data_IF_323841298189
#
_entry.id   IF_323841298189
#
_cell.length_a   1.000
_cell.length_b   1.000
_cell.length_c   1.000
_cell.angle_alpha   90.00
_cell.angle_beta   90.00
_cell.angle_gamma   90.00
#
_symmetry.space_group_name_H-M   'P 1'
#
loop_
_entity.id
_entity.type
_entity.pdbx_description
1 polymer ?
#
# COMPACT_ATOMS: atom_id res chain seq x y z
N UNK A 1 45.88 -21.57 45.67
CA UNK A 1 46.34 -21.10 45.85
C UNK A 1 47.81 -20.81 44.83
N UNK A 2 47.85 -19.44 44.53
CA UNK A 2 49.26 -18.48 43.97
C UNK A 2 49.76 -19.53 42.87
N UNK A 3 49.69 -18.98 41.50
CA UNK A 3 50.14 -17.42 41.01
C UNK A 3 50.46 -17.61 39.66
N UNK A 4 50.55 -16.71 38.80
CA UNK A 4 51.35 -15.97 37.82
C UNK A 4 51.91 -16.60 36.75
N UNK A 5 52.88 -16.20 35.33
CA UNK A 5 53.10 -15.30 34.76
C UNK A 5 53.10 -15.22 33.42
N UNK A 6 52.84 -14.49 32.42
CA UNK A 6 53.23 -13.30 31.45
C UNK A 6 54.37 -14.45 30.53
N UNK A 7 54.33 -14.40 29.21
CA UNK A 7 54.71 -13.66 27.51
C UNK A 7 56.34 -14.04 27.23
N UNK A 8 56.20 -14.22 26.15
CA UNK A 8 57.41 -13.96 25.27
C UNK A 8 58.70 -13.78 25.13
N UNK A 9 59.75 -13.85 24.08
CA UNK A 9 59.84 -12.98 23.29
C UNK A 9 60.04 -14.12 22.01
N UNK A 10 60.75 -13.74 20.70
CA UNK A 10 60.73 -12.74 19.58
C UNK A 10 61.66 -13.25 18.44
N UNK A 11 61.55 -13.06 17.17
CA UNK A 11 62.72 -13.56 16.17
C UNK A 11 63.06 -14.65 15.95
N UNK A 12 63.06 -15.10 14.56
CA UNK A 12 63.67 -14.20 13.19
C UNK A 12 63.42 -14.58 12.01
N UNK A 13 63.38 -13.95 10.83
CA UNK A 13 63.44 -14.57 9.50
C UNK A 13 64.59 -15.08 9.19
N UNK A 14 64.23 -15.45 7.86
CA UNK A 14 64.32 -15.41 6.50
C UNK A 14 63.59 -15.87 5.40
N UNK A 15 63.87 -15.29 3.89
CA UNK A 15 63.21 -14.66 2.91
C UNK A 15 63.95 -15.42 2.12
N UNK A 16 62.79 -16.02 0.95
CA UNK A 16 62.98 -15.87 -0.99
C UNK A 16 62.23 -17.02 -1.57
N UNK A 17 61.85 -17.33 -2.53
CA UNK A 17 61.04 -16.32 -3.88
C UNK A 17 61.34 -17.28 -5.17
N UNK A 18 60.16 -17.05 -5.62
CA UNK A 18 60.38 -17.72 -7.36
C UNK A 18 60.62 -18.71 -7.46
N UNK A 19 60.04 -19.47 -8.68
CA UNK A 19 59.03 -19.48 -9.83
C UNK A 19 58.67 -20.42 -10.48
N UNK A 20 57.97 -20.12 -11.87
CA UNK A 20 57.61 -20.35 -12.78
C UNK A 20 56.60 -22.30 -13.39
N UNK A 21 55.40 -22.07 -13.59
CA UNK A 21 55.05 -22.26 -15.07
C UNK A 21 55.09 -23.60 -15.59
N UNK A 22 53.90 -23.98 -15.65
CA UNK A 22 53.43 -24.79 -17.05
C UNK A 22 52.68 -26.07 -16.65
N UNK A 23 51.39 -26.39 -17.05
CA UNK A 23 50.51 -27.80 -17.54
C UNK A 23 50.68 -28.93 -17.49
N UNK A 24 50.53 -29.72 -17.37
CA UNK A 24 49.70 -30.72 -17.79
C UNK A 24 49.00 -31.73 -17.06
N UNK A 25 47.20 -32.20 -17.76
CA UNK A 25 46.65 -33.10 -17.76
C UNK A 25 46.09 -34.53 -16.61
N UNK A 26 45.08 -34.94 -16.50
CA UNK A 26 44.67 -36.05 -16.20
C UNK A 26 44.16 -36.48 -14.73
N UNK A 27 42.57 -37.06 -14.97
CA UNK A 27 41.96 -38.07 -14.21
C UNK A 27 41.92 -37.94 -12.99
N UNK A 28 40.97 -37.98 -11.84
CA UNK A 28 40.04 -39.27 -12.68
C UNK A 28 38.32 -38.72 -11.46
N UNK A 29 37.37 -39.33 -11.91
CA UNK A 29 35.81 -39.25 -11.40
C UNK A 29 35.76 -38.97 -9.96
N UNK A 30 34.47 -38.24 -9.94
CA UNK A 30 33.23 -38.63 -9.36
C UNK A 30 32.44 -37.69 -9.49
N UNK A 31 31.12 -38.99 -10.25
CA UNK A 31 29.83 -38.39 -10.86
C UNK A 31 28.93 -38.21 -9.43
N UNK A 32 28.51 -36.77 -8.99
CA UNK A 32 27.14 -36.13 -8.29
C UNK A 32 26.56 -35.23 -8.95
N UNK A 33 25.76 -36.56 -9.30
CA UNK A 33 24.55 -35.61 -10.69
C UNK A 33 23.32 -35.49 -9.02
N UNK A 34 23.57 -34.30 -8.43
CA UNK A 34 23.07 -33.05 -8.03
C UNK A 34 21.68 -32.69 -9.51
N UNK A 35 20.73 -33.12 -8.84
CA UNK A 35 19.41 -32.52 -10.02
C UNK A 35 19.52 -30.65 -9.48
N UNK A 36 20.23 -29.90 -9.91
CA UNK A 36 19.88 -28.41 -9.99
C UNK A 36 18.57 -28.15 -9.57
N UNK A 37 17.64 -28.43 -8.31
CA UNK A 37 16.91 -27.74 -8.45
C UNK A 37 17.10 -26.27 -8.50
N UNK A 38 16.80 -25.62 -9.73
CA UNK A 38 16.29 -24.44 -10.21
C UNK A 38 15.31 -24.25 -8.61
N UNK A 39 15.65 -23.80 -7.70
CA UNK A 39 14.92 -22.94 -7.23
C UNK A 39 14.50 -21.82 -8.16
N UNK A 40 13.70 -21.70 -9.08
CA UNK A 40 12.97 -20.34 -9.77
C UNK A 40 12.88 -19.32 -8.06
N UNK A 41 13.47 -18.55 -8.13
CA UNK A 41 13.34 -17.75 -7.24
C UNK A 41 12.47 -16.32 -7.87
N UNK A 42 11.07 -16.96 -8.05
CA UNK A 42 10.15 -15.96 -7.61
C UNK A 42 10.26 -14.82 -7.22
N UNK A 43 11.30 -13.92 -7.83
CA UNK A 43 10.93 -12.73 -7.17
C UNK A 43 9.62 -11.89 -7.02
N UNK A 44 9.14 -12.37 -5.49
CA UNK A 44 7.89 -11.60 -4.94
C UNK A 44 8.53 -10.33 -4.83
N UNK A 45 8.24 -9.59 -5.65
CA UNK A 45 8.90 -7.98 -5.78
C UNK A 45 7.02 -7.97 -5.07
N UNK A 46 7.34 -7.65 -3.83
CA UNK A 46 5.57 -7.43 -2.57
C UNK A 46 5.56 -5.94 -3.38
N UNK A 47 4.86 -5.96 -4.49
CA UNK A 47 4.20 -4.66 -5.08
C UNK A 47 3.57 -3.81 -4.32
N UNK A 48 4.18 -2.87 -3.27
CA UNK A 48 3.69 -1.76 -2.44
C UNK A 48 2.39 -0.97 -3.32
N UNK A 49 1.26 -1.07 -3.30
CA UNK A 49 0.31 -0.04 -3.28
C UNK A 49 -0.02 0.73 -3.40
N UNK A 50 1.42 1.85 -3.78
CA UNK A 50 1.27 3.66 -3.45
C UNK A 50 0.16 4.43 -4.01
N UNK A 51 -0.84 4.06 -4.63
CA UNK A 51 -1.52 4.51 -5.44
C UNK A 51 -2.73 3.70 -6.38
N UNK A 52 -3.68 4.33 -6.96
CA UNK A 52 -4.45 3.43 -8.35
C UNK A 52 -4.31 4.59 -9.11
N UNK A 53 -4.03 3.47 -10.39
CA UNK A 53 -3.85 3.88 -11.32
C UNK A 53 -3.00 5.29 -11.87
N UNK A 54 -3.29 6.93 -12.59
CA UNK A 54 -2.20 7.48 -12.42
C UNK A 54 -2.20 8.55 -10.54
N UNK A 55 -3.12 8.04 -10.08
CA UNK A 55 -3.08 8.84 -9.02
C UNK A 55 -2.33 7.94 -7.94
N UNK A 56 -1.74 8.83 -7.06
CA UNK A 56 -0.97 8.22 -5.89
C UNK A 56 -1.56 9.00 -4.56
N UNK A 57 -1.46 7.91 -3.38
CA UNK A 57 -2.04 8.28 -2.25
C UNK A 57 -1.54 9.33 -1.61
N UNK A 58 -2.61 10.29 -1.13
CA UNK A 58 -2.32 11.71 -0.60
C UNK A 58 -2.41 12.77 -1.71
N UNK A 59 -2.54 12.14 -2.89
CA UNK A 59 -2.94 13.40 -3.92
C UNK A 59 -3.93 13.77 -3.76
N UNK A 60 -3.88 15.62 -3.74
CA UNK A 60 -5.20 16.71 -3.34
C UNK A 60 -6.51 16.83 -4.65
N UNK A 61 -7.72 16.65 -3.84
CA UNK A 61 -8.21 17.12 -4.65
C UNK A 61 -8.06 17.83 -5.50
N UNK A 62 -7.86 19.28 -6.03
CA UNK A 62 -7.72 20.06 -7.04
C UNK A 62 -6.35 19.05 -7.75
N UNK A 63 -5.34 18.32 -7.92
CA UNK A 63 -4.51 18.11 -8.25
C UNK A 63 -5.11 16.54 -9.30
N UNK A 64 -5.99 15.85 -8.62
CA UNK A 64 -6.43 15.01 -9.33
C UNK A 64 -7.56 15.25 -10.14
N UNK A 65 -8.48 16.57 -9.79
CA UNK A 65 -9.28 17.09 -10.72
C UNK A 65 -9.54 17.35 -11.50
N UNK A 66 -7.95 18.61 -11.51
CA UNK A 66 -6.87 19.00 -12.94
C UNK A 66 -6.62 17.79 -13.87
N UNK A 67 -5.73 16.80 -13.26
CA UNK A 67 -5.64 15.87 -13.90
C UNK A 67 -6.71 15.19 -15.36
N UNK A 68 -7.68 14.80 -14.07
CA UNK A 68 -8.70 14.08 -15.05
C UNK A 68 -9.37 15.51 -16.26
N UNK A 69 -9.68 16.67 -16.17
CA UNK A 69 -10.14 17.83 -17.04
C UNK A 69 -9.38 17.77 -17.99
N UNK A 70 -7.50 17.56 -17.67
CA UNK A 70 -6.57 17.61 -18.99
C UNK A 70 -7.07 16.44 -19.82
N UNK A 71 -7.41 15.21 -18.97
CA UNK A 71 -7.50 14.14 -19.81
C UNK A 71 -8.89 14.23 -20.28
N UNK A 72 -9.70 14.58 -19.89
CA UNK A 72 -11.26 14.47 -20.84
C UNK A 72 -11.23 15.61 -21.86
N UNK A 73 -10.47 17.06 -21.87
CA UNK A 73 -10.22 18.11 -22.97
C UNK A 73 -9.32 17.65 -23.74
N UNK A 74 -8.34 16.78 -23.59
CA UNK A 74 -7.62 16.04 -24.33
C UNK A 74 -8.30 15.29 -26.41
N UNK A 75 -8.93 16.24 -27.40
CA UNK A 75 -8.58 15.70 -28.36
C UNK A 75 -8.52 14.51 -29.35
N UNK A 76 -7.36 13.98 -29.16
CA UNK A 76 -6.08 12.87 -28.94
C UNK A 76 -6.48 11.60 -27.92
N UNK A 77 -7.26 11.63 -26.91
CA UNK A 77 -7.31 10.60 -25.94
C UNK A 77 -8.39 9.78 -26.49
N UNK A 78 -7.68 8.12 -26.90
CA UNK A 78 -8.67 7.27 -26.97
C UNK A 78 -9.75 6.76 -25.89
N UNK A 79 -9.67 7.72 -24.87
CA UNK A 79 -10.63 7.26 -23.67
C UNK A 79 -12.08 7.85 -23.40
N UNK A 80 -12.70 7.34 -23.16
CA UNK A 80 -14.01 8.28 -22.94
C UNK A 80 -13.92 8.57 -21.29
N UNK A 81 -13.89 9.99 -21.00
CA UNK A 81 -13.22 9.87 -19.54
C UNK A 81 -14.49 11.13 -19.90
N UNK A 82 -15.88 10.83 -18.54
CA UNK A 82 -16.42 12.11 -17.94
C UNK A 82 -16.21 12.03 -16.22
N UNK A 83 -16.41 13.76 -15.79
CA UNK A 83 -16.63 13.73 -14.23
C UNK A 83 -18.35 14.16 -14.21
N UNK A 84 -18.59 12.81 -13.73
CA UNK A 84 -19.94 12.49 -13.19
C UNK A 84 -20.89 13.27 -11.86
N UNK A 85 -19.61 13.35 -10.82
CA UNK A 85 -20.51 14.05 -9.51
C UNK A 85 -19.33 14.75 -8.84
N UNK A 86 -19.18 15.78 -8.31
CA UNK A 86 -17.92 16.21 -7.54
C UNK A 86 -18.48 16.94 -6.38
N UNK A 87 -17.75 16.69 -4.80
CA UNK A 87 -17.83 17.00 -3.84
C UNK A 87 -16.58 17.55 -3.52
N UNK A 88 -15.85 18.68 -3.51
CA UNK A 88 -15.11 19.06 -2.66
C UNK A 88 -14.20 18.53 -1.72
N UNK A 89 -13.03 18.10 -1.34
CA UNK A 89 -12.58 17.76 -0.50
C UNK A 89 -12.88 16.21 -0.11
N UNK A 90 -13.92 15.66 -0.58
CA UNK A 90 -14.91 14.53 0.09
C UNK A 90 -14.73 13.29 -0.49
N UNK A 91 -15.17 13.67 -2.14
CA UNK A 91 -15.43 12.92 -3.29
C UNK A 91 -15.44 13.46 -4.76
N UNK A 92 -15.27 12.35 -5.56
CA UNK A 92 -14.83 12.77 -6.97
C UNK A 92 -15.31 10.83 -7.96
N UNK A 93 -16.32 11.54 -8.31
CA UNK A 93 -16.90 10.31 -9.45
C UNK A 93 -16.66 10.58 -10.89
N UNK A 94 -15.71 9.69 -11.00
CA UNK A 94 -15.38 9.73 -12.52
C UNK A 94 -15.92 8.51 -13.68
N UNK A 95 -16.52 8.54 -14.51
CA UNK A 95 -16.88 7.28 -15.27
C UNK A 95 -15.62 7.43 -16.61
N UNK A 96 -15.20 6.36 -16.83
CA UNK A 96 -13.99 5.67 -17.82
C UNK A 96 -14.45 4.44 -18.50
N UNK A 97 -14.27 4.78 -19.81
CA UNK A 97 -14.71 3.40 -20.74
C UNK A 97 -15.99 2.84 -20.32
N UNK A 98 -17.00 3.46 -19.37
CA UNK A 98 -18.03 2.85 -18.84
C UNK A 98 -17.62 1.79 -17.79
N UNK A 99 -16.96 2.47 -16.77
CA UNK A 99 -16.00 1.84 -15.35
C UNK A 99 -16.31 3.15 -14.93
N UNK A 100 -16.83 2.83 -13.59
CA UNK A 100 -17.00 4.24 -12.53
C UNK A 100 -15.82 3.46 -11.20
N UNK A 101 -15.80 5.05 -11.05
CA UNK A 101 -14.33 5.57 -10.08
C UNK A 101 -14.74 6.30 -9.46
N UNK A 102 -14.61 6.10 -8.15
CA UNK A 102 -14.74 6.84 -6.91
C UNK A 102 -14.06 7.16 -6.26
N UNK A 103 -12.94 8.01 -6.14
CA UNK A 103 -12.16 8.52 -5.52
C UNK A 103 -12.73 9.64 -4.29
N UNK A 104 -12.04 8.90 -3.18
CA UNK A 104 -12.66 9.31 -1.84
C UNK A 104 -11.22 10.05 -1.05
N UNK A 105 -11.42 11.00 -0.55
CA UNK A 105 -10.23 12.31 -0.23
C UNK A 105 -10.94 12.53 1.60
N UNK A 106 -9.76 12.59 2.09
CA UNK A 106 -9.87 12.92 4.14
C UNK A 106 -9.51 14.11 4.31
N UNK A 107 -9.81 14.62 5.02
CA UNK A 107 -9.88 16.05 5.50
C UNK A 107 -10.19 15.92 7.04
N UNK A 108 -9.09 16.25 7.77
CA UNK A 108 -9.12 16.51 9.23
C UNK A 108 -10.65 17.11 9.55
N UNK A 109 -11.58 16.33 10.75
CA UNK A 109 -12.29 16.91 11.16
C UNK A 109 -12.90 17.86 11.55
N UNK A 110 -13.16 19.40 11.76
CA UNK A 110 -13.02 20.48 12.77
C UNK A 110 -12.93 20.26 14.14
N UNK A 111 -13.90 19.42 14.31
CA UNK A 111 -13.76 19.73 16.19
C UNK A 111 -12.52 18.92 16.61
N UNK A 112 -11.78 18.37 15.80
CA UNK A 112 -10.37 17.71 15.93
C UNK A 112 -9.56 18.95 16.14
N UNK A 113 -9.86 19.73 15.31
CA UNK A 113 -8.69 20.96 15.52
C UNK A 113 -8.84 21.51 17.26
N UNK A 114 -10.00 21.42 17.35
CA UNK A 114 -10.13 22.02 18.88
C UNK A 114 -9.36 22.15 20.11
N UNK A 115 -9.12 20.47 19.73
CA UNK A 115 -8.28 19.39 20.83
C UNK A 115 -6.74 19.33 20.82
N UNK A 116 -6.63 19.44 20.00
CA UNK A 116 -5.09 19.19 19.47
C UNK A 116 -4.51 20.67 19.68
N UNK A 117 -3.14 20.67 20.24
CA UNK A 117 -2.59 21.72 21.05
C UNK A 117 -2.07 22.45 19.45
N UNK A 118 -2.32 24.29 19.51
CA UNK A 118 -1.61 25.07 18.66
C UNK A 118 -0.17 24.83 17.97
N UNK A 119 0.65 24.49 19.10
CA UNK A 119 1.86 24.62 18.76
C UNK A 119 2.26 23.53 17.96
N UNK A 120 1.43 22.35 17.54
CA UNK A 120 2.33 21.48 16.48
C UNK A 120 1.73 21.75 15.02
N UNK A 121 1.31 22.89 14.60
CA UNK A 121 0.77 23.65 13.31
C UNK A 121 1.95 24.58 12.77
N UNK A 122 2.66 23.50 12.44
CA UNK A 122 3.74 23.53 11.13
C UNK A 122 3.33 23.74 9.99
N UNK A 123 3.55 24.50 9.14
CA UNK A 123 2.79 24.54 7.68
C UNK A 123 3.00 23.73 7.44
N UNK A 124 2.20 23.40 6.00
CA UNK A 124 1.75 21.91 5.50
C UNK A 124 3.29 22.45 3.97
N UNK A 125 4.11 21.21 5.22
CA UNK A 125 5.13 20.79 3.99
C UNK A 125 4.84 19.78 3.28
N UNK A 126 4.98 19.86 2.15
CA UNK A 126 5.01 18.83 0.48
C UNK A 126 3.96 17.42 0.59
N UNK A 127 3.55 17.33 -0.32
CA UNK A 127 2.22 16.08 0.06
C UNK A 127 3.47 14.30 -0.11
N UNK A 128 4.86 14.90 -0.35
CA UNK A 128 5.46 13.32 0.36
C UNK A 128 5.06 13.44 1.71
N UNK A 129 4.85 11.82 2.08
CA UNK A 129 5.23 11.51 2.90
C UNK A 129 6.14 11.49 4.28
N UNK A 130 6.56 12.00 3.77
CA UNK A 130 8.06 12.05 5.48
C UNK A 130 8.18 13.35 6.07
N UNK A 131 6.91 13.80 7.16
CA UNK A 131 7.35 14.57 8.28
C UNK A 131 5.90 15.58 8.27
N UNK A 132 4.80 15.30 7.81
CA UNK A 132 3.54 15.85 7.94
C UNK A 132 2.53 16.26 8.97
N UNK A 133 2.27 17.61 9.08
CA UNK A 133 1.83 17.89 10.65
C UNK A 133 0.36 17.07 10.72
N UNK A 134 0.18 16.79 11.96
CA UNK A 134 -1.05 15.55 11.89
C UNK A 134 -2.85 16.56 11.28
N UNK A 135 -2.24 17.87 10.67
CA UNK A 135 -3.76 18.30 10.34
C UNK A 135 -3.97 18.28 8.70
N UNK A 136 -5.17 18.01 8.30
CA UNK A 136 -5.06 18.23 6.96
C UNK A 136 -6.26 19.55 6.91
N UNK A 137 -5.92 20.54 5.72
CA UNK A 137 -7.12 21.77 5.37
C UNK A 137 -7.32 21.44 4.14
N UNK A 138 -6.66 20.74 3.66
CA UNK A 138 -7.51 20.09 2.20
C UNK A 138 -7.85 18.41 1.88
N UNK A 139 -8.76 18.26 1.34
CA UNK A 139 -8.91 16.84 0.85
C UNK A 139 -7.98 15.77 0.05
N UNK A 140 -7.49 14.65 0.58
CA UNK A 140 -5.93 14.06 0.37
C UNK A 140 -6.93 12.60 0.37
N UNK A 141 -6.36 12.09 -1.08
CA UNK A 141 -6.71 10.72 -1.68
C UNK A 141 -6.59 9.63 -0.87
N UNK A 142 -7.72 8.92 -0.13
CA UNK A 142 -7.04 7.69 0.47
C UNK A 142 -7.33 6.16 -0.35
N UNK A 143 -8.76 6.58 -0.74
CA UNK A 143 -9.03 5.38 -1.28
C UNK A 143 -10.12 5.51 -2.55
N UNK A 144 -10.44 4.20 -3.52
CA UNK A 144 -10.76 4.39 -5.32
C UNK A 144 -11.67 3.18 -4.41
N UNK A 145 -13.07 3.82 -5.26
CA UNK A 145 -13.49 2.30 -5.86
C UNK A 145 -14.11 2.57 -6.94
N UNK A 146 -13.84 1.45 -7.42
CA UNK A 146 -13.78 1.10 -8.88
C UNK A 146 -15.52 0.15 -9.03
N UNK A 147 -16.83 0.66 -9.61
CA UNK A 147 -17.41 -0.19 -9.82
C UNK A 147 -17.97 -0.49 -11.48
N UNK A 148 -18.40 -1.67 -11.74
CA UNK A 148 -18.67 -2.01 -12.73
C UNK A 148 -19.46 -3.28 -13.18
N UNK A 149 -19.75 -3.54 -14.35
CA UNK A 149 -21.38 -4.67 -14.41
C UNK A 149 -20.67 -6.25 -13.85
N UNK A 150 -21.51 -6.77 -13.25
CA UNK A 150 -21.51 -8.39 -12.66
C UNK A 150 -20.17 -9.02 -13.59
N UNK A 151 -19.33 -9.06 -12.99
CA UNK A 151 -18.56 -10.09 -14.17
C UNK A 151 -18.36 -10.97 -12.77
N UNK A 152 -18.10 -12.79 -13.58
CA UNK A 152 -17.36 -14.04 -12.43
C UNK A 152 -16.53 -13.95 -11.54
N UNK A 153 -16.80 -13.92 -10.22
CA UNK A 153 -15.71 -13.78 -8.88
C UNK A 153 -14.33 -14.08 -9.28
N UNK A 154 -14.31 -15.03 -10.23
CA UNK A 154 -13.01 -15.95 -10.37
C UNK A 154 -11.98 -14.91 -11.10
N UNK A 155 -12.75 -15.03 -12.60
CA UNK A 155 -12.26 -14.27 -13.70
C UNK A 155 -11.36 -12.57 -13.01
N UNK A 156 -11.95 -12.34 -11.86
CA UNK A 156 -11.31 -11.26 -11.53
C UNK A 156 -10.72 -11.40 -10.78
N UNK A 157 -10.57 -12.46 -9.76
CA UNK A 157 -9.63 -12.68 -8.56
C UNK A 157 -8.69 -13.53 -9.82
N UNK A 158 -8.34 -13.49 -10.80
CA UNK A 158 -7.23 -14.32 -11.38
C UNK A 158 -6.65 -13.03 -12.29
N UNK A 159 -7.22 -12.21 -12.60
CA UNK A 159 -6.50 -11.07 -12.85
C UNK A 159 -5.53 -10.13 -11.73
N UNK A 160 -6.81 -10.27 -10.48
CA UNK A 160 -5.40 -9.55 -9.29
C UNK A 160 -4.32 -10.18 -8.99
N UNK A 161 -4.65 -12.02 -8.90
CA UNK A 161 -3.88 -12.68 -8.45
C UNK A 161 -2.36 -12.64 -9.87
N UNK A 162 -3.03 -12.31 -11.07
CA UNK A 162 -1.86 -12.19 -11.81
C UNK A 162 -1.27 -11.12 -11.50
N UNK A 163 -1.87 -10.03 -10.96
CA UNK A 163 -1.00 -8.67 -11.38
C UNK A 163 -0.29 -8.73 -9.61
N UNK A 164 -1.05 -9.05 -8.75
CA UNK A 164 -0.87 -9.11 -7.04
C UNK A 164 -0.09 -10.08 -6.35
N UNK A 165 -0.37 -11.20 -6.55
CA UNK A 165 -0.05 -12.64 -5.97
C UNK A 165 -1.40 -12.97 -5.54
N UNK A 166 -1.42 -14.43 -4.75
CA UNK A 166 -2.19 -14.99 -3.98
C UNK A 166 -3.20 -13.74 -3.17
N UNK A 167 -4.34 -13.61 -2.68
CA UNK A 167 -5.03 -12.77 -1.80
C UNK A 167 -4.52 -13.41 -0.42
N UNK A 168 -4.33 -12.31 0.65
CA UNK A 168 -3.67 -12.75 2.17
C UNK A 168 -4.59 -12.83 2.59
N UNK A 169 -5.43 -12.66 2.65
CA UNK A 169 -7.25 -13.03 3.55
C UNK A 169 -8.00 -13.00 2.72
N UNK A 170 -9.20 -14.09 2.64
CA UNK A 170 -10.17 -14.31 2.23
C UNK A 170 -11.40 -14.54 3.62
N UNK A 171 -12.40 -13.68 3.28
CA UNK A 171 -13.87 -14.25 3.43
C UNK A 171 -15.07 -14.45 2.79
N UNK A 172 -15.55 -15.92 3.33
CA UNK A 172 -16.95 -16.23 2.55
C UNK A 172 -18.11 -16.51 3.40
N UNK A 173 -19.05 -15.09 2.99
CA UNK A 173 -20.25 -15.29 3.52
C UNK A 173 -20.85 -16.28 4.21
N UNK A 174 -22.40 -16.29 4.61
CA UNK A 174 -23.29 -17.67 5.50
C UNK A 174 -23.43 -18.52 3.76
N UNK A 175 -24.07 -17.88 3.00
CA UNK A 175 -24.72 -17.88 1.76
C UNK A 175 -23.02 -18.77 0.90
N UNK A 176 -21.98 -18.74 1.40
CA UNK A 176 -21.10 -19.68 0.62
C UNK A 176 -19.98 -18.86 -1.10
N UNK A 177 -21.33 -17.62 -1.27
CA UNK A 177 -21.16 -17.57 -2.53
C UNK A 177 -20.86 -15.87 -2.50
N UNK A 178 -21.03 -14.88 -1.04
CA UNK A 178 -20.99 -13.59 -1.14
C UNK A 178 -19.79 -14.00 -0.24
N UNK A 179 -18.70 -12.44 0.04
CA UNK A 179 -17.64 -12.55 0.68
C UNK A 179 -16.62 -11.43 0.51
N UNK A 180 -15.66 -11.46 0.51
CA UNK A 180 -14.00 -10.79 0.01
C UNK A 180 -13.42 -11.36 -0.19
N UNK A 181 -12.06 -11.01 -0.93
CA UNK A 181 -10.70 -11.27 -0.66
C UNK A 181 -9.75 -10.31 -1.07
N UNK A 182 -9.00 -9.97 -0.39
CA UNK A 182 -8.17 -9.14 0.41
C UNK A 182 -6.55 -9.25 0.23
N UNK A 183 -5.66 -8.61 -0.70
CA UNK A 183 -4.50 -7.84 -1.02
C UNK A 183 -4.36 -7.26 -0.14
N UNK A 184 -3.32 -7.57 0.82
CA UNK A 184 -2.30 -6.86 1.60
C UNK A 184 -0.81 -6.23 1.07
N UNK A 185 -1.02 -5.40 0.38
CA UNK A 185 0.16 -4.84 -0.33
C UNK A 185 0.91 -3.95 0.22
N UNK A 186 1.66 -3.58 1.73
CA UNK A 186 2.14 -3.10 2.26
C UNK A 186 3.44 -3.62 2.96
N UNK A 187 4.17 -2.17 2.28
CA UNK A 187 5.51 -2.52 2.87
C UNK A 187 5.64 -1.99 4.32
N UNK A 188 6.58 -3.19 5.26
CA UNK A 188 5.84 -3.09 6.68
C UNK A 188 7.58 -2.51 7.24
N UNK A 189 8.52 -2.31 6.07
CA UNK A 189 10.11 -2.48 6.60
C UNK A 189 10.43 -0.86 7.08
N UNK A 190 10.00 0.04 7.00
CA UNK A 190 9.37 1.50 7.50
C UNK A 190 8.39 1.85 8.99
N UNK A 191 8.85 2.34 9.68
CA UNK A 191 8.29 2.72 11.14
C UNK A 191 6.67 2.96 10.56
N UNK A 192 6.05 3.88 9.51
CA UNK A 192 5.13 4.15 8.74
C UNK A 192 4.82 2.91 7.61
N UNK A 193 3.46 2.02 7.67
CA UNK A 193 3.26 1.00 6.86
C UNK A 193 2.72 1.74 5.59
N UNK A 194 3.80 1.50 4.24
CA UNK A 194 3.82 1.76 3.00
C UNK A 194 2.56 1.03 2.40
N UNK A 195 1.88 1.71 1.29
CA UNK A 195 0.95 0.90 0.23
C UNK A 195 -0.33 1.10 0.76
N UNK A 196 -0.77 -0.40 0.89
CA UNK A 196 -2.08 -0.19 0.53
C UNK A 196 -3.37 -1.85 0.62
N UNK A 197 -4.32 -1.86 0.30
CA UNK A 197 -5.20 -3.01 0.46
C UNK A 197 -5.81 -2.97 -0.79
N UNK A 198 -6.28 -4.01 -1.40
CA UNK A 198 -7.13 -3.82 -2.66
C UNK A 198 -8.15 -5.28 -2.14
N UNK A 199 -8.87 -4.91 -2.22
CA UNK A 199 -10.30 -5.54 -1.79
C UNK A 199 -11.67 -6.00 -3.16
N UNK A 200 -11.50 -7.47 -3.37
CA UNK A 200 -12.37 -7.60 -4.41
C UNK A 200 -13.86 -8.02 -3.29
N UNK A 201 -14.94 -7.62 -3.90
CA UNK A 201 -15.95 -7.84 -3.13
C UNK A 201 -16.82 -8.94 -3.70
N UNK A 202 -17.27 -10.10 -3.57
CA UNK A 202 -18.08 -11.03 -3.79
C UNK A 202 -19.32 -11.05 -3.41
N UNK A 203 -20.39 -11.02 -4.53
CA UNK A 203 -21.70 -11.24 -3.91
C UNK A 203 -22.35 -12.14 -5.00
N UNK A 204 -23.44 -12.61 -4.35
CA UNK A 204 -24.14 -13.79 -4.99
C UNK A 204 -25.51 -13.47 -5.84
N UNK A 205 -25.05 -13.71 -6.77
CA UNK A 205 -26.42 -14.02 -8.12
C UNK A 205 -26.71 -15.38 -8.64
N UNK A 206 -27.79 -15.73 -8.22
CA UNK A 206 -27.87 -17.03 -8.90
C UNK A 206 -27.34 -18.56 -8.27
N UNK A 207 -27.07 -17.75 -6.82
CA UNK A 207 -26.24 -19.11 -6.25
C UNK A 207 -24.95 -19.43 -7.52
N UNK A 208 -24.06 -18.41 -8.06
CA UNK A 208 -22.75 -18.40 -8.39
C UNK A 208 -22.07 -16.80 -7.92
N UNK A 209 -20.92 -16.67 -7.34
CA UNK A 209 -20.15 -15.88 -7.40
C UNK A 209 -19.69 -14.92 -8.33
N UNK A 210 -19.76 -13.48 -8.30
CA UNK A 210 -19.89 -12.13 -9.17
C UNK A 210 -19.28 -10.93 -8.41
N UNK A 211 -18.20 -10.61 -9.38
CA UNK A 211 -17.63 -9.11 -8.47
C UNK A 211 -18.36 -7.90 -9.56
N UNK A 212 -18.98 -6.80 -8.77
CA UNK A 212 -19.38 -5.37 -9.44
C UNK A 212 -18.30 -4.44 -8.96
N UNK A 213 -17.82 -4.59 -7.45
CA UNK A 213 -16.76 -3.72 -6.95
C UNK A 213 -15.73 -4.67 -6.50
N UNK A 214 -14.20 -3.01 -6.69
CA UNK A 214 -13.01 -3.47 -6.05
C UNK A 214 -12.75 -2.38 -5.28
N UNK A 215 -12.17 -2.17 -4.52
CA UNK A 215 -11.91 -1.20 -3.49
C UNK A 215 -10.48 -1.20 -2.79
N UNK A 216 -9.60 0.05 -3.62
CA UNK A 216 -8.34 0.33 -3.29
C UNK A 216 -8.53 1.30 -2.00
N UNK A 217 -7.36 1.19 -0.85
CA UNK A 217 -6.92 1.96 -0.13
C UNK A 217 -5.93 2.01 0.81
N UNK A 218 -5.45 3.58 0.79
CA UNK A 218 -4.00 3.74 1.26
C UNK A 218 -3.70 2.85 2.82
N UNK A 219 -2.81 2.26 3.04
CA UNK A 219 -2.51 1.51 4.47
C UNK A 219 -2.06 2.94 5.85
N UNK A 220 -1.21 3.78 5.31
CA UNK A 220 -1.04 4.87 6.17
C UNK A 220 -1.89 5.79 6.60
N UNK A 221 -2.37 6.46 5.99
CA UNK A 221 -3.66 7.17 5.89
C UNK A 221 -5.27 6.93 6.41
N UNK A 222 -5.47 5.39 6.03
CA UNK A 222 -6.19 4.76 7.14
C UNK A 222 -5.85 4.90 8.48
N UNK A 223 -4.38 4.90 8.83
CA UNK A 223 -4.17 4.56 10.44
C UNK A 223 -4.48 5.91 11.13
N UNK A 224 -4.20 6.84 10.22
CA UNK A 224 -4.43 8.59 10.70
C UNK A 224 -5.76 8.45 10.89
N UNK A 225 -6.82 8.39 9.58
CA UNK A 225 -7.97 8.90 9.93
C UNK A 225 -8.74 7.42 11.36
N UNK A 226 -8.48 6.60 11.42
CA UNK A 226 -8.69 5.71 12.27
C UNK A 226 -8.12 6.29 14.10
N UNK A 227 -6.70 7.13 14.26
CA UNK A 227 -6.60 8.06 14.80
C UNK A 227 -7.41 9.08 15.17
N UNK A 228 -8.33 9.71 14.54
CA UNK A 228 -8.79 11.02 13.97
C UNK A 228 -10.06 10.66 14.52
N UNK A 229 -10.41 9.94 14.10
CA UNK A 229 -11.83 9.16 14.61
C UNK A 229 -12.14 9.03 16.00
N UNK A 230 -10.66 8.15 16.83
CA UNK A 230 -10.92 7.79 18.26
C UNK A 230 -10.71 9.22 19.20
N UNK A 231 -9.75 10.74 18.22
CA UNK A 231 -9.69 11.71 19.15
C UNK A 231 -11.11 12.73 18.95
N UNK A 232 -11.83 12.28 17.71
CA UNK A 232 -13.33 13.13 17.78
C UNK A 232 -14.31 12.52 18.72
N UNK A 233 -14.00 11.12 18.76
CA UNK A 233 -15.65 10.71 20.05
C UNK A 233 -15.40 11.15 21.22
N UNK A 234 -13.78 11.19 21.86
CA UNK A 234 -13.82 11.91 22.66
C UNK A 234 -14.16 12.83 22.94
N UNK A 235 -14.02 13.60 22.14
CA UNK A 235 -13.79 15.34 22.25
C UNK A 235 -15.46 15.58 22.49
N UNK A 236 -16.17 14.48 21.46
CA UNK A 236 -18.02 14.66 21.16
C UNK A 236 -18.38 13.87 22.67
N UNK A 237 -18.00 12.89 23.73
CA UNK A 237 -17.81 12.20 25.07
C UNK A 237 -18.09 13.49 25.94
N UNK A 238 -16.86 13.88 25.71
CA UNK A 238 -16.85 14.73 27.11
C UNK A 238 -17.37 16.15 26.98
N UNK A 239 -17.63 16.89 25.76
CA UNK A 239 -18.76 17.80 25.63
C UNK A 239 -20.13 17.66 25.84
N UNK A 240 -20.91 16.42 25.41
CA UNK A 240 -21.84 16.20 25.87
C UNK A 240 -22.17 15.38 27.71
N UNK A 241 -20.88 15.28 28.20
CA UNK A 241 -20.88 14.79 29.47
C UNK A 241 -20.70 15.99 30.21
N UNK A 242 -19.93 17.48 30.01
CA UNK A 242 -19.82 18.99 30.80
C UNK A 242 -21.26 19.17 30.21
N UNK A 243 -22.01 18.98 29.23
CA UNK A 243 -23.58 19.57 28.67
C UNK A 243 -24.75 19.19 29.99
N UNK A 244 -24.28 17.83 30.32
CA UNK A 244 -24.87 16.82 31.34
C UNK A 244 -24.87 17.50 32.50
N UNK A 245 -23.67 17.29 32.89
CA UNK A 245 -23.61 18.04 34.37
C UNK A 245 -23.97 20.23 34.62
N UNK A 246 -25.05 20.14 35.26
CA UNK A 246 -25.80 21.52 35.56
C UNK A 246 -24.91 22.44 35.75
#
# INVERSE_FOLDING_TARGET
MIGKSKNKPFLSLKIADRNSMKNLRTSLLLVCLCPQFLLAQVDQTTSSLDGFAEASWGMTYESIREKFLSMATNPDSKEDLQLINEKKDERLLVKRNGIFYLYRFYKTPELVKEVRPKENRGPETDPSINGQTEYRESGILFSVGVTFNLVPSEKIKEKLEKKYGKPKKESIGDDKVSGASIWELVDRRDSSPRGGYAVQWREGYKKNPYTRRIDYFSANIREMIAKDYKDFFSVQETKTLRDLIP
#
